data_IF_117474202794
#
_entry.id   IF_117474202794
#
_cell.length_a   1.000
_cell.length_b   1.000
_cell.length_c   1.000
_cell.angle_alpha   90.00
_cell.angle_beta   90.00
_cell.angle_gamma   90.00
#
_symmetry.space_group_name_H-M   'P 1'
#
loop_
_entity.id
_entity.type
_entity.pdbx_description
1 polymer ?
#
# COMPACT_ATOMS: atom_id res chain seq x y z
N UNK A 1 -5.75 -41.12 15.08
CA UNK A 1 -5.82 -39.43 14.37
C UNK A 1 -5.64 -39.21 15.40
N UNK A 2 -3.76 -38.29 14.75
CA UNK A 2 -3.29 -37.13 16.08
C UNK A 2 -3.56 -35.68 15.85
N UNK A 3 -4.22 -34.87 16.29
CA UNK A 3 -4.66 -33.87 15.89
C UNK A 3 -2.62 -33.29 16.12
N UNK A 4 -2.67 -32.19 15.13
CA UNK A 4 -1.27 -31.48 15.42
C UNK A 4 -1.29 -30.53 16.50
N UNK A 5 -0.12 -30.79 17.23
CA UNK A 5 0.24 -30.56 18.56
C UNK A 5 0.44 -28.52 18.39
N UNK A 6 -0.79 -27.70 18.47
CA UNK A 6 -0.53 -26.80 18.52
C UNK A 6 0.81 -26.01 19.38
N UNK A 7 0.83 -26.57 20.41
CA UNK A 7 2.04 -26.06 21.59
C UNK A 7 3.03 -26.26 20.67
N UNK A 8 3.73 -27.56 20.02
CA UNK A 8 4.52 -27.28 18.69
C UNK A 8 4.92 -26.26 17.56
N UNK A 9 3.62 -25.33 17.20
CA UNK A 9 4.14 -24.68 16.04
C UNK A 9 4.75 -23.56 16.33
N UNK A 10 4.46 -22.71 17.94
CA UNK A 10 5.32 -21.85 18.55
C UNK A 10 6.58 -22.23 19.66
N UNK A 11 7.16 -23.17 19.25
CA UNK A 11 8.69 -23.39 19.61
C UNK A 11 9.22 -22.27 19.18
N UNK A 12 10.20 -22.40 20.31
CA UNK A 12 11.33 -21.17 20.37
C UNK A 12 12.30 -21.24 18.78
N UNK A 13 12.25 -21.98 17.96
CA UNK A 13 13.02 -21.80 16.70
C UNK A 13 11.86 -21.21 15.73
N UNK A 14 10.94 -21.81 16.04
CA UNK A 14 9.75 -20.88 15.09
C UNK A 14 9.36 -19.52 15.87
N UNK A 15 9.40 -19.18 17.05
CA UNK A 15 8.89 -17.74 17.43
C UNK A 15 10.02 -17.03 16.47
N UNK A 16 11.50 -17.54 16.88
CA UNK A 16 12.14 -16.33 16.84
C UNK A 16 12.72 -16.67 15.87
N UNK A 17 11.94 -17.07 14.43
CA UNK A 17 11.95 -17.19 12.60
C UNK A 17 10.94 -15.91 12.35
N UNK A 18 9.82 -16.09 13.15
CA UNK A 18 8.76 -15.36 12.76
C UNK A 18 9.02 -13.83 13.52
N UNK A 19 9.75 -13.39 14.62
CA UNK A 19 10.62 -12.47 14.91
C UNK A 19 11.17 -11.87 13.93
N UNK A 20 12.55 -12.89 13.62
CA UNK A 20 13.32 -11.87 12.67
C UNK A 20 12.56 -12.05 11.27
N UNK A 21 11.74 -12.49 10.92
CA UNK A 21 10.73 -12.16 9.67
C UNK A 21 10.08 -10.76 9.92
N UNK A 22 9.49 -10.32 11.02
CA UNK A 22 8.91 -9.26 10.85
C UNK A 22 9.62 -7.98 11.44
N UNK A 23 11.23 -8.22 12.04
CA UNK A 23 11.90 -7.12 12.20
C UNK A 23 12.48 -7.16 10.61
N UNK A 24 13.01 -7.87 9.96
CA UNK A 24 13.56 -7.40 8.66
C UNK A 24 12.73 -6.46 7.69
N UNK A 25 11.07 -7.43 7.86
CA UNK A 25 10.05 -6.68 6.71
C UNK A 25 9.52 -5.14 7.65
N UNK A 26 9.61 -5.02 8.86
CA UNK A 26 9.65 -4.00 9.33
C UNK A 26 10.25 -2.67 8.97
N UNK A 27 11.78 -3.11 9.29
CA UNK A 27 13.04 -2.11 8.87
C UNK A 27 13.18 -1.86 7.87
N UNK A 28 13.39 -2.20 6.80
CA UNK A 28 13.87 -2.54 5.41
C UNK A 28 13.00 -1.66 4.65
N UNK A 29 11.45 -2.07 4.82
CA UNK A 29 10.57 -0.84 4.30
C UNK A 29 10.31 0.36 4.24
N UNK A 30 10.79 0.35 5.99
CA UNK A 30 9.99 1.48 6.50
C UNK A 30 11.18 2.92 6.17
N UNK A 31 12.56 2.02 6.39
CA UNK A 31 14.03 2.74 6.06
C UNK A 31 13.78 3.27 4.67
N UNK A 32 13.30 2.44 3.45
CA UNK A 32 13.60 2.83 2.49
C UNK A 32 11.64 3.66 2.15
N UNK A 33 10.71 3.49 3.01
CA UNK A 33 9.44 4.74 2.71
C UNK A 33 10.06 6.17 2.98
N UNK A 34 10.84 5.84 4.31
CA UNK A 34 11.67 7.34 4.92
C UNK A 34 12.39 7.76 3.66
N UNK A 35 13.34 6.83 3.16
CA UNK A 35 14.34 7.64 2.66
C UNK A 35 13.74 8.54 1.51
N UNK A 36 13.03 7.42 0.50
CA UNK A 36 12.39 8.75 -0.72
C UNK A 36 11.65 9.15 -0.21
N UNK A 37 10.64 10.03 0.92
CA UNK A 37 10.12 10.70 1.47
C UNK A 37 10.40 11.77 1.42
N UNK A 38 12.11 11.57 2.34
CA UNK A 38 13.26 12.52 1.99
C UNK A 38 13.64 13.20 1.03
N UNK A 39 14.08 12.14 0.30
CA UNK A 39 14.54 12.74 -1.20
C UNK A 39 13.28 13.04 -1.96
N UNK A 40 12.25 13.02 -1.87
CA UNK A 40 11.16 13.40 -2.97
C UNK A 40 10.93 14.90 -1.97
N UNK A 41 11.03 14.88 -0.83
CA UNK A 41 10.93 16.22 -0.40
C UNK A 41 12.29 17.50 -1.00
N UNK A 42 12.98 16.62 -0.66
CA UNK A 42 14.43 17.81 -0.88
C UNK A 42 14.47 18.36 -2.36
N UNK A 43 14.23 17.22 -3.47
CA UNK A 43 13.70 17.50 -4.65
C UNK A 43 12.66 18.47 -5.21
N UNK A 44 11.82 18.93 -4.43
CA UNK A 44 10.28 19.54 -4.67
C UNK A 44 10.79 20.86 -3.04
N UNK A 45 11.13 21.86 -3.04
CA UNK A 45 11.42 22.92 -2.21
C UNK A 45 9.64 23.49 -2.36
N UNK A 46 8.76 23.07 -3.03
CA UNK A 46 7.44 23.49 -2.82
C UNK A 46 6.73 23.05 -1.72
N UNK A 47 7.28 21.78 -1.96
CA UNK A 47 6.20 20.74 -1.09
C UNK A 47 6.80 21.09 0.34
N UNK A 48 8.14 21.16 0.27
CA UNK A 48 9.21 21.41 1.95
C UNK A 48 7.91 22.63 2.48
N UNK A 49 8.22 24.24 1.63
CA UNK A 49 7.28 24.81 2.33
C UNK A 49 5.96 24.36 2.65
N UNK A 50 5.51 24.17 1.85
CA UNK A 50 3.77 23.68 2.37
C UNK A 50 4.00 22.95 3.78
N UNK A 51 4.65 21.78 3.78
CA UNK A 51 4.75 20.60 4.65
C UNK A 51 4.86 22.11 5.65
N UNK A 52 5.65 22.28 6.21
CA UNK A 52 6.27 23.77 7.15
C UNK A 52 5.34 24.62 7.64
N UNK A 53 4.49 25.03 6.61
CA UNK A 53 2.92 25.62 6.97
C UNK A 53 1.89 24.87 7.60
N UNK A 54 1.70 23.53 7.09
CA UNK A 54 0.88 22.45 7.92
C UNK A 54 1.59 22.40 9.40
N UNK A 55 2.72 22.46 9.13
CA UNK A 55 3.09 21.84 10.81
C UNK A 55 2.71 23.78 11.50
N UNK A 56 3.18 24.27 11.28
CA UNK A 56 3.30 25.99 12.23
C UNK A 56 1.69 25.90 12.30
N UNK A 57 0.83 25.75 11.00
CA UNK A 57 -0.57 26.06 11.31
C UNK A 57 -1.06 25.28 12.41
N UNK A 58 -0.89 23.48 12.45
CA UNK A 58 -1.28 22.25 13.54
C UNK A 58 -0.61 22.61 14.90
N UNK A 59 0.68 23.17 15.03
CA UNK A 59 1.13 23.34 16.39
C UNK A 59 0.38 23.93 17.08
N UNK A 60 -0.68 23.57 18.51
CA UNK A 60 -1.62 24.47 19.02
C UNK A 60 -0.65 25.00 20.09
N UNK A 61 0.54 24.20 20.50
CA UNK A 61 1.24 24.58 21.81
C UNK A 61 2.89 25.44 21.52
N UNK A 62 2.53 26.64 21.41
CA UNK A 62 3.68 27.60 21.29
C UNK A 62 4.53 27.13 22.67
N UNK A 63 5.21 25.78 23.13
CA UNK A 63 6.37 25.61 23.91
C UNK A 63 7.41 25.94 22.99
N UNK A 64 8.41 25.71 24.05
CA UNK A 64 9.72 25.72 23.13
C UNK A 64 10.21 24.83 21.90
N UNK A 65 10.32 25.41 20.92
CA UNK A 65 10.75 25.01 19.63
C UNK A 65 10.54 23.10 19.32
N UNK A 66 10.72 22.71 20.52
CA UNK A 66 11.43 21.40 20.35
C UNK A 66 10.51 20.43 20.91
N UNK A 67 9.26 20.82 21.52
CA UNK A 67 8.26 20.21 21.75
C UNK A 67 7.48 19.21 20.28
N UNK A 68 7.58 18.10 21.03
CA UNK A 68 7.19 16.60 20.01
C UNK A 68 5.65 17.12 19.77
N UNK A 69 5.48 16.64 18.56
CA UNK A 69 3.69 16.80 18.08
C UNK A 69 3.13 15.28 18.66
N UNK A 70 2.04 15.71 19.58
CA UNK A 70 1.11 14.48 19.70
C UNK A 70 0.20 13.74 18.97
N UNK A 71 0.03 12.34 19.02
CA UNK A 71 -0.93 11.65 18.19
C UNK A 71 -1.93 12.07 17.32
N UNK A 72 -2.62 13.26 17.99
CA UNK A 72 -3.74 13.65 17.47
C UNK A 72 -3.11 15.06 17.07
N UNK A 73 -2.27 15.65 16.96
CA UNK A 73 -1.55 16.41 15.89
C UNK A 73 -1.22 16.25 14.85
N UNK A 74 -0.49 14.94 15.17
CA UNK A 74 -0.06 14.67 13.51
C UNK A 74 -1.43 13.89 12.72
N UNK A 75 -2.16 12.93 13.03
CA UNK A 75 -3.67 13.31 12.29
C UNK A 75 -3.72 14.19 11.50
N UNK A 76 -3.62 15.06 12.00
CA UNK A 76 -4.56 16.52 11.23
C UNK A 76 -3.59 17.17 10.17
N UNK A 77 -2.43 16.31 10.44
CA UNK A 77 -1.28 16.85 8.74
C UNK A 77 -1.27 16.15 7.87
N UNK A 78 -2.50 16.56 6.55
CA UNK A 78 -3.19 16.18 5.73
C UNK A 78 -2.20 15.77 4.63
N UNK A 79 -1.55 17.13 4.48
CA UNK A 79 -0.93 17.16 3.28
C UNK A 79 0.38 16.38 3.68
N UNK A 80 1.33 16.47 4.99
CA UNK A 80 2.19 15.65 5.18
C UNK A 80 1.66 14.22 4.72
N UNK A 81 1.05 13.92 5.10
CA UNK A 81 0.47 11.97 5.40
C UNK A 81 0.09 12.23 3.23
N UNK A 82 -0.30 13.16 2.81
CA UNK A 82 -0.13 13.02 0.99
C UNK A 82 1.14 12.76 0.57
N UNK A 83 1.82 13.70 1.18
CA UNK A 83 3.32 13.64 0.14
C UNK A 83 4.18 12.00 0.86
N UNK A 84 4.13 11.51 2.21
CA UNK A 84 4.31 10.13 1.99
C UNK A 84 3.91 9.33 1.21
N UNK A 85 2.05 9.20 1.08
CA UNK A 85 1.51 8.07 0.44
C UNK A 85 2.08 8.74 -1.33
N UNK A 86 2.55 9.99 -1.89
CA UNK A 86 2.69 10.32 -3.25
C UNK A 86 4.42 9.57 -3.18
N UNK A 87 5.26 9.48 -2.13
CA UNK A 87 6.53 9.36 -2.45
C UNK A 87 6.30 7.31 -2.33
N UNK A 88 5.42 6.66 -1.50
CA UNK A 88 5.46 5.28 -2.02
C UNK A 88 4.87 5.00 -2.97
N UNK A 89 3.88 5.88 -3.82
CA UNK A 89 3.05 5.73 -5.07
C UNK A 89 4.47 5.62 -5.76
N UNK A 90 5.43 6.53 -6.01
CA UNK A 90 6.40 6.57 -6.82
C UNK A 90 7.94 5.29 -6.99
N UNK A 91 7.88 5.45 -5.53
CA UNK A 91 8.99 4.91 -4.97
C UNK A 91 8.44 3.71 -3.87
N UNK A 92 7.81 2.59 -4.13
CA UNK A 92 7.34 1.74 -3.38
C UNK A 92 8.54 0.59 -2.84
N UNK A 93 8.60 0.25 -2.37
CA UNK A 93 9.82 -0.56 -1.47
C UNK A 93 9.71 -2.11 -2.44
N UNK A 94 8.58 -2.14 -2.37
CA UNK A 94 8.79 -3.43 -3.41
C UNK A 94 8.33 -3.29 -4.64
N UNK A 95 8.86 -3.38 -5.60
CA UNK A 95 8.88 -2.88 -6.86
C UNK A 95 7.83 -4.08 -8.20
N UNK A 96 8.11 -5.13 -7.46
CA UNK A 96 7.33 -6.34 -7.99
C UNK A 96 7.20 -7.08 -6.69
N UNK A 97 6.17 -7.73 -7.41
CA UNK A 97 5.11 -8.98 -6.22
C UNK A 97 5.08 -10.52 -7.23
N UNK A 98 5.33 -11.59 -6.51
CA UNK A 98 5.47 -12.97 -7.39
C UNK A 98 4.52 -13.43 -6.24
N UNK A 99 3.46 -14.57 -7.25
CA UNK A 99 2.39 -15.52 -6.67
C UNK A 99 2.94 -16.77 -7.52
N UNK A 100 3.16 -17.58 -6.69
CA UNK A 100 3.15 -19.01 -7.57
C UNK A 100 1.81 -19.78 -7.15
N UNK A 101 1.24 -20.09 -8.47
CA UNK A 101 0.11 -20.65 -9.00
C UNK A 101 -0.10 -21.93 -8.46
N UNK A 102 -0.71 -22.54 -7.06
CA UNK A 102 -0.47 -23.49 -6.51
C UNK A 102 -1.06 -25.01 -7.02
N UNK A 103 -1.99 -24.63 -8.31
CA UNK A 103 -3.14 -25.51 -9.02
C UNK A 103 -3.35 -24.55 -9.86
N UNK A 104 -3.58 -25.32 -11.27
CA UNK A 104 -4.28 -24.54 -12.27
C UNK A 104 -5.64 -24.04 -12.23
N UNK A 105 -5.46 -22.43 -12.63
CA UNK A 105 -6.24 -21.82 -12.12
C UNK A 105 -6.69 -20.17 -13.41
N UNK A 106 -7.41 -19.97 -13.72
CA UNK A 106 -8.33 -18.74 -14.31
C UNK A 106 -7.84 -17.22 -13.74
N UNK A 107 -7.21 -16.39 -14.43
CA UNK A 107 -7.88 -15.17 -14.02
C UNK A 107 -8.83 -14.43 -14.45
N UNK A 108 -9.46 -13.37 -13.90
CA UNK A 108 -10.88 -12.80 -13.97
C UNK A 108 -11.36 -12.48 -15.47
N UNK A 109 -10.41 -12.35 -16.40
CA UNK A 109 -10.44 -12.54 -17.48
C UNK A 109 -10.30 -13.49 -18.77
N UNK A 110 -10.49 -14.29 -18.26
CA UNK A 110 -10.24 -15.81 -18.42
C UNK A 110 -8.65 -16.60 -18.87
N UNK A 111 -7.85 -15.57 -18.71
CA UNK A 111 -6.65 -16.40 -19.06
C UNK A 111 -6.25 -17.49 -18.42
N UNK A 112 -5.79 -18.48 -18.62
CA UNK A 112 -5.49 -19.57 -18.10
C UNK A 112 -4.16 -19.43 -17.43
N UNK A 113 -3.67 -19.85 -16.45
CA UNK A 113 -2.29 -20.27 -15.29
C UNK A 113 -2.18 -21.31 -14.90
N UNK A 114 -0.92 -21.94 -15.55
CA UNK A 114 -0.92 -23.54 -15.14
C UNK A 114 -0.08 -23.72 -13.49
N UNK A 115 -0.59 -24.66 -12.91
CA UNK A 115 0.01 -25.10 -11.80
C UNK A 115 1.52 -24.87 -11.54
N UNK A 116 2.42 -24.06 -11.17
CA UNK A 116 3.56 -24.17 -10.97
C UNK A 116 4.25 -22.87 -11.44
N UNK A 117 3.39 -22.17 -12.11
CA UNK A 117 3.96 -20.51 -13.02
C UNK A 117 3.63 -19.16 -11.83
N UNK A 118 4.48 -18.54 -11.98
CA UNK A 118 4.86 -17.60 -11.09
C UNK A 118 3.99 -16.18 -11.79
N UNK A 119 2.91 -15.65 -11.51
CA UNK A 119 2.47 -14.19 -11.52
C UNK A 119 2.74 -13.54 -11.10
N UNK A 120 3.22 -12.28 -11.80
CA UNK A 120 4.28 -11.74 -11.38
C UNK A 120 3.14 -9.96 -11.72
N UNK A 121 3.20 -8.98 -10.73
CA UNK A 121 2.41 -7.91 -10.68
C UNK A 121 3.59 -6.57 -9.93
N UNK A 122 3.27 -5.51 -10.83
CA UNK A 122 4.69 -4.66 -10.38
C UNK A 122 3.87 -2.98 -9.83
N UNK A 123 3.91 -2.64 -8.05
CA UNK A 123 3.26 -1.95 -7.56
C UNK A 123 4.24 -0.74 -8.67
N UNK A 124 5.15 -0.64 -8.56
CA UNK A 124 5.97 0.55 -9.43
C UNK A 124 5.48 0.77 -10.85
N UNK A 125 5.02 -0.02 -11.46
CA UNK A 125 4.56 0.29 -12.74
C UNK A 125 2.82 0.48 -12.54
N UNK A 126 2.53 0.03 -11.93
CA UNK A 126 0.87 0.58 -11.66
C UNK A 126 0.79 1.96 -10.96
N UNK A 127 1.73 2.28 -10.06
CA UNK A 127 1.66 3.59 -9.28
C UNK A 127 2.37 4.80 -10.43
N UNK A 128 2.29 4.52 -11.92
CA UNK A 128 3.20 5.60 -13.14
C UNK A 128 1.86 4.78 -13.95
N UNK A 129 0.94 3.98 -13.75
CA UNK A 129 0.14 3.80 -14.88
C UNK A 129 -1.08 5.17 -15.27
N UNK A 130 -0.72 6.09 -16.47
CA UNK A 130 -1.87 7.00 -16.51
C UNK A 130 -3.52 6.43 -16.57
N UNK A 131 -4.20 5.28 -16.66
CA UNK A 131 -5.17 4.45 -17.07
C UNK A 131 -5.55 4.76 -15.15
N UNK A 132 -5.04 4.90 -14.16
CA UNK A 132 -4.90 4.42 -12.81
C UNK A 132 -4.72 6.32 -12.12
N UNK A 133 -3.64 7.10 -12.54
CA UNK A 133 -3.12 8.06 -11.58
C UNK A 133 -3.86 9.38 -12.53
N UNK A 134 -4.20 9.13 -14.23
CA UNK A 134 -4.54 10.50 -14.95
C UNK A 134 -3.51 11.07 -15.89
N UNK A 135 -3.11 12.07 -16.24
CA UNK A 135 -2.24 12.26 -17.08
C UNK A 135 -0.87 12.78 -17.38
N UNK A 136 -0.65 12.91 -15.57
CA UNK A 136 0.45 13.07 -15.06
C UNK A 136 1.23 11.88 -13.79
N UNK A 137 1.26 10.68 -14.37
CA UNK A 137 1.42 9.91 -13.60
C UNK A 137 2.73 9.69 -12.78
N UNK A 138 4.02 10.20 -13.74
CA UNK A 138 5.26 10.37 -13.70
C UNK A 138 5.61 11.67 -12.47
N UNK A 139 4.57 12.47 -12.25
CA UNK A 139 4.95 13.83 -11.98
C UNK A 139 4.44 13.66 -10.37
N UNK A 140 5.44 14.02 -9.14
CA UNK A 140 5.32 14.06 -7.86
C UNK A 140 4.70 14.99 -7.19
N UNK A 141 3.00 14.92 -7.21
CA UNK A 141 2.19 15.95 -7.21
C UNK A 141 1.24 15.19 -5.61
N UNK A 142 1.35 15.73 -4.74
CA UNK A 142 1.04 15.38 -3.67
C UNK A 142 -0.31 15.63 -3.22
N UNK A 143 -0.82 16.87 -3.82
CA UNK A 143 -1.93 17.74 -4.06
C UNK A 143 -3.23 16.33 -4.47
N UNK A 144 -2.93 15.29 -5.21
CA UNK A 144 -3.74 14.34 -5.87
C UNK A 144 -4.76 13.61 -4.90
N UNK A 145 -4.28 13.53 -3.75
CA UNK A 145 -4.43 12.42 -2.69
C UNK A 145 -5.46 13.42 -1.80
N UNK A 146 -5.38 14.78 -2.20
CA UNK A 146 -6.60 15.38 -1.61
C UNK A 146 -7.65 16.34 -1.95
N UNK A 147 -7.12 16.11 -3.34
CA UNK A 147 -8.28 15.90 -4.47
C UNK A 147 -9.18 15.29 -4.61
N UNK A 148 -8.62 13.84 -4.47
CA UNK A 148 -9.50 12.58 -4.83
C UNK A 148 -10.66 12.50 -3.55
N UNK A 149 -11.92 12.51 -4.50
CA UNK A 149 -13.45 12.27 -3.86
C UNK A 149 -12.69 10.61 -3.09
N UNK A 150 -12.77 9.48 -3.15
CA UNK A 150 -12.51 8.12 -3.17
C UNK A 150 -11.04 7.94 -2.89
N UNK A 151 -10.17 7.37 -1.97
CA UNK A 151 -8.73 6.68 -1.68
C UNK A 151 -8.82 5.76 -2.97
N UNK A 152 -7.72 5.68 -3.29
CA UNK A 152 -7.25 4.26 -4.20
C UNK A 152 -7.70 2.36 -3.67
N UNK A 153 -8.37 1.86 -4.41
CA UNK A 153 -8.56 0.33 -3.27
C UNK A 153 -6.77 0.11 -3.46
N UNK A 154 -6.82 -1.08 -2.37
CA UNK A 154 -5.38 -1.90 -2.48
C UNK A 154 -4.89 -2.29 -3.89
N UNK A 155 -6.02 -2.79 -5.04
CA UNK A 155 -5.66 -3.44 -6.41
C UNK A 155 -5.22 -2.06 -7.20
N UNK A 156 -5.88 -0.88 -6.75
CA UNK A 156 -5.38 0.41 -7.47
C UNK A 156 -3.74 1.00 -7.28
N UNK A 157 -3.62 0.77 -5.52
CA UNK A 157 -2.80 1.29 -5.35
C UNK A 157 -2.02 -0.15 -3.96
N UNK A 158 -1.27 -1.14 -4.42
CA UNK A 158 -0.52 -2.37 -3.99
C UNK A 158 0.37 -1.87 -3.17
N UNK A 159 0.50 -0.55 -2.70
CA UNK A 159 2.30 -0.83 -2.18
C UNK A 159 2.69 -1.64 -0.70
N UNK A 160 1.30 -1.64 -0.29
CA UNK A 160 1.19 -2.27 0.63
C UNK A 160 0.76 -3.59 0.80
N UNK A 161 0.32 -4.24 -0.17
CA UNK A 161 -0.06 -5.73 -0.89
C UNK A 161 -1.36 -5.40 -0.68
N UNK A 162 -2.02 -5.71 -1.67
CA UNK A 162 -3.60 -5.92 -1.27
C UNK A 162 -3.93 -7.51 -0.43
N UNK A 163 -3.29 -7.34 0.72
CA UNK A 163 -3.49 -8.53 1.12
C UNK A 163 -5.12 -9.65 1.86
N UNK A 164 -5.74 -9.46 0.87
CA UNK A 164 -6.47 -10.36 0.90
C UNK A 164 -6.00 -11.57 0.58
N UNK A 165 -6.06 -12.16 1.74
CA UNK A 165 -5.68 -13.76 1.41
C UNK A 165 -6.43 -14.23 -0.15
N UNK A 166 -5.56 -14.60 -1.13
CA UNK A 166 -6.09 -15.09 -2.41
C UNK A 166 -6.08 -16.36 -2.59
N UNK A 167 -6.67 -17.36 -1.46
CA UNK A 167 -6.91 -18.73 -0.79
C UNK A 167 -8.04 -19.05 -2.14
N UNK A 168 -8.70 -18.26 -2.09
CA UNK A 168 -9.93 -19.03 -3.70
C UNK A 168 -10.51 -17.60 -4.87
N UNK A 169 -10.13 -17.57 -5.57
CA UNK A 169 -10.92 -16.77 -6.77
C UNK A 169 -11.90 -18.09 -6.91
N UNK A 170 -13.48 -17.77 -5.92
CA UNK A 170 -14.55 -18.48 -6.14
C UNK A 170 -15.17 -17.44 -6.77
N UNK A 171 -15.58 -17.82 -8.23
CA UNK A 171 -15.94 -16.56 -8.85
C UNK A 171 -17.34 -15.93 -8.87
N UNK A 172 -17.73 -15.04 -8.03
CA UNK A 172 -18.56 -14.05 -7.78
C UNK A 172 -19.09 -13.64 -8.95
N UNK A 173 -20.18 -14.67 -9.40
CA UNK A 173 -20.75 -14.32 -10.36
C UNK A 173 -21.76 -13.66 -9.88
N UNK A 174 -21.46 -11.90 -10.05
CA UNK A 174 -22.82 -11.35 -9.71
C UNK A 174 -23.89 -11.84 -10.96
N UNK A 175 -24.68 -12.35 -10.30
CA UNK A 175 -26.34 -12.50 -10.92
C UNK A 175 -26.43 -10.84 -11.89
N UNK A 176 -26.59 -10.61 -12.27
CA UNK A 176 -27.01 -9.09 -12.82
C UNK A 176 -28.46 -9.77 -13.46
N UNK A 177 -29.35 -9.05 -12.58
CA UNK A 177 -30.99 -9.05 -12.22
C UNK A 177 -31.20 -8.60 -14.06
N UNK A 178 -31.93 -10.18 -14.03
CA UNK A 178 -33.04 -10.03 -15.52
C UNK A 178 -34.24 -9.33 -14.88
N UNK A 179 -34.74 -7.74 -14.87
CA UNK A 179 -35.49 -7.21 -15.18
C UNK A 179 -36.19 -7.83 -16.50
N UNK A 180 -37.14 -8.07 -16.67
CA UNK A 180 -38.31 -8.11 -17.75
C UNK A 180 -39.46 -8.71 -16.86
N UNK A 181 -40.45 -7.65 -16.88
CA UNK A 181 -41.50 -8.30 -16.43
C UNK A 181 -42.40 -8.03 -17.83
N UNK A 182 -43.83 -8.76 -17.91
CA UNK A 182 -45.05 -8.23 -19.07
C UNK A 182 -45.08 -9.66 -20.15
N UNK A 183 -46.66 -9.89 -19.61
CA UNK A 183 -47.64 -10.55 -19.77
C UNK A 183 -47.40 -12.47 -20.00
#
# INVERSE_FOLDING_TARGET
>A
ECKPDVASLLGPKTLRSIILTFVFAGRDTTAECLTYSFYAIARHPQVQKRIVQELESTKTNHGPACTAFTFDEVKKLKYLEAVVYEAVRLYPALPFNVKNAVKDDYLPDGTFVPAGVDVVYSPWFMGRNGALWGDDPLEFRPQRWLEMSKRPSAYEFPAFQAVSVVTHCHGHSRKVGTLDGGA
#
